data_IF_791441768143
#
_entry.id   IF_791441768143
#
_cell.length_a   1.000
_cell.length_b   1.000
_cell.length_c   1.000
_cell.angle_alpha   90.00
_cell.angle_beta   90.00
_cell.angle_gamma   90.00
#
_symmetry.space_group_name_H-M   'P 1'
#
loop_
_entity.id
_entity.type
_entity.pdbx_description
1 polymer ?
#
# COMPACT_ATOMS: atom_id res chain seq x y z
N UNK A 1 12.51 0.92 5.62
CA UNK A 1 11.20 1.29 4.51
C UNK A 1 10.28 2.50 5.26
N UNK A 2 10.21 3.38 4.74
CA UNK A 2 8.74 4.48 4.44
C UNK A 2 8.08 4.28 3.92
N UNK A 3 6.65 4.41 4.08
CA UNK A 3 5.82 4.64 3.78
C UNK A 3 4.74 5.34 3.42
N UNK A 4 3.69 5.91 2.52
CA UNK A 4 3.09 7.07 2.55
C UNK A 4 1.51 6.39 2.89
N UNK A 5 1.16 7.23 4.17
CA UNK A 5 -0.49 6.96 4.75
C UNK A 5 -1.18 7.26 3.18
N UNK A 6 -2.63 7.20 3.77
CA UNK A 6 -3.79 7.46 2.56
C UNK A 6 -3.88 8.84 2.20
N UNK A 7 -3.24 9.98 3.11
CA UNK A 7 -2.80 11.14 2.66
C UNK A 7 -1.71 11.34 2.30
N UNK A 8 -0.82 11.17 1.13
CA UNK A 8 0.11 11.23 0.91
C UNK A 8 1.39 12.20 1.62
N UNK A 9 0.50 13.31 1.89
CA UNK A 9 1.80 14.20 2.88
C UNK A 9 2.41 13.75 3.85
N UNK A 10 1.60 12.84 4.51
CA UNK A 10 1.62 11.83 5.97
C UNK A 10 2.17 10.68 5.61
N UNK A 11 3.42 10.26 5.87
CA UNK A 11 4.33 8.88 5.67
C UNK A 11 4.23 8.45 7.21
N UNK A 12 4.88 7.29 7.15
CA UNK A 12 4.95 6.45 8.60
C UNK A 12 6.20 5.34 7.85
N UNK A 13 7.13 5.14 9.18
CA UNK A 13 8.10 4.08 9.37
C UNK A 13 7.55 2.64 9.24
N UNK A 14 7.74 1.90 8.46
CA UNK A 14 7.39 0.60 8.86
C UNK A 14 7.92 -0.16 10.06
N UNK A 15 6.96 -0.82 10.76
CA UNK A 15 7.53 -1.52 12.15
C UNK A 15 8.53 -3.04 11.78
N UNK A 16 9.10 -3.46 12.27
CA UNK A 16 10.16 -4.69 11.77
C UNK A 16 9.15 -6.09 11.48
N UNK A 17 9.62 -6.94 10.32
CA UNK A 17 8.78 -7.65 9.60
C UNK A 17 8.25 -7.44 8.35
N UNK A 18 7.76 -5.95 7.75
CA UNK A 18 6.62 -5.64 7.29
C UNK A 18 8.14 -4.66 6.20
N UNK A 19 8.58 -4.96 5.04
CA UNK A 19 9.41 -4.51 4.18
C UNK A 19 8.77 -4.43 2.80
N UNK A 20 7.22 -4.33 2.94
CA UNK A 20 6.56 -3.86 1.46
C UNK A 20 5.53 -2.97 1.48
N UNK A 21 5.79 -1.69 1.11
CA UNK A 21 4.91 -0.69 1.24
C UNK A 21 3.84 -1.53 -0.08
N UNK A 22 2.01 -0.77 0.54
CA UNK A 22 0.88 -1.43 -1.03
C UNK A 22 0.22 -0.18 -0.47
N UNK A 23 -0.18 -0.09 -2.06
CA UNK A 23 -2.05 0.63 -2.14
C UNK A 23 -2.99 -0.43 -2.58
N UNK A 24 -4.19 -0.12 -1.64
CA UNK A 24 -5.42 -1.53 -1.99
C UNK A 24 -6.52 -0.08 -2.87
N UNK A 25 -6.81 -0.57 -3.90
CA UNK A 25 -8.01 0.00 -4.92
C UNK A 25 -9.12 -0.62 -4.84
N UNK A 26 -10.91 -0.16 -4.47
CA UNK A 26 -11.57 -0.96 -5.19
C UNK A 26 -11.28 -0.86 -6.85
N UNK A 27 -12.12 -2.00 -7.12
CA UNK A 27 -11.91 -2.49 -8.76
C UNK A 27 -12.56 -1.72 -9.47
N UNK A 28 -13.54 -1.28 -8.91
CA UNK A 28 -14.90 -0.02 -9.56
C UNK A 28 -13.83 1.35 -9.46
N UNK A 29 -12.93 1.63 -8.48
CA UNK A 29 -12.62 2.75 -8.63
C UNK A 29 -11.06 2.72 -8.29
N UNK A 30 -10.22 2.11 -9.79
CA UNK A 30 -9.14 1.07 -9.65
C UNK A 30 -7.91 2.95 -9.58
N UNK A 31 -8.59 4.51 -9.87
CA UNK A 31 -7.55 5.68 -9.36
C UNK A 31 -7.59 5.69 -7.98
N UNK A 32 -8.17 5.50 -7.19
CA UNK A 32 -8.09 6.11 -5.95
C UNK A 32 -8.23 4.98 -4.78
N UNK A 33 -6.86 5.07 -4.29
CA UNK A 33 -6.69 4.28 -3.55
C UNK A 33 -6.92 4.53 -1.90
N UNK A 34 -7.81 3.37 -1.74
CA UNK A 34 -8.67 3.23 -0.81
C UNK A 34 -7.74 3.42 0.95
N UNK A 35 -6.76 2.60 0.30
CA UNK A 35 -5.45 2.36 2.04
C UNK A 35 -4.28 2.64 1.19
N UNK A 36 -3.59 2.81 2.05
CA UNK A 36 -1.97 2.76 2.21
C UNK A 36 -0.55 2.65 3.47
N UNK A 37 -0.14 1.69 3.18
CA UNK A 37 0.86 1.17 4.47
C UNK A 37 1.51 0.75 4.08
N UNK A 38 2.44 -0.39 5.27
CA UNK A 38 3.01 -0.93 5.48
C UNK A 38 2.52 -2.38 5.56
N UNK A 39 3.31 -3.83 4.58
CA UNK A 39 2.91 -5.14 4.43
C UNK A 39 4.01 -5.93 4.95
N UNK A 40 4.15 -7.30 5.04
CA UNK A 40 5.09 -8.17 5.24
C UNK A 40 5.04 -9.24 3.59
N UNK A 41 3.57 -9.09 3.33
CA UNK A 41 3.37 -10.23 2.07
C UNK A 41 2.40 -9.34 1.47
N UNK A 42 2.71 -9.25 -0.19
CA UNK A 42 1.60 -8.58 -1.17
C UNK A 42 0.34 -9.95 -1.08
N UNK A 43 -0.95 -8.69 -0.72
CA UNK A 43 -1.92 -9.72 -0.49
C UNK A 43 -2.29 -10.04 -2.07
N UNK A 44 -2.59 -11.19 -2.80
CA UNK A 44 -3.67 -11.49 -3.76
C UNK A 44 -4.78 -10.54 -4.20
N UNK A 45 -4.46 -10.19 -5.39
CA UNK A 45 -5.74 -9.56 -6.32
C UNK A 45 -7.27 -10.26 -5.71
N UNK A 46 -8.13 -9.48 -5.99
CA UNK A 46 -9.46 -10.24 -6.27
C UNK A 46 -10.71 -9.37 -6.71
N UNK A 47 -11.73 -10.44 -7.40
CA UNK A 47 -13.03 -9.69 -8.04
C UNK A 47 -12.87 -8.12 -7.85
N UNK A 48 -13.46 -7.67 -6.43
CA UNK A 48 -13.25 -6.30 -6.02
C UNK A 48 -11.89 -5.47 -5.46
N UNK A 49 -10.91 -6.12 -5.13
CA UNK A 49 -9.71 -5.39 -4.55
C UNK A 49 -8.65 -5.33 -5.32
N UNK A 50 -7.92 -4.47 -5.59
CA UNK A 50 -6.61 -4.62 -5.99
C UNK A 50 -5.85 -4.00 -5.01
N UNK A 51 -4.47 -4.39 -5.18
CA UNK A 51 -3.13 -4.35 -4.21
C UNK A 51 -2.07 -3.83 -5.48
N UNK A 52 -1.26 -3.31 -5.06
CA UNK A 52 0.23 -2.62 -5.81
C UNK A 52 1.31 -2.53 -4.74
N UNK A 53 1.86 -3.20 -4.76
CA UNK A 53 3.06 -3.69 -3.97
C UNK A 53 4.52 -3.10 -4.55
N UNK A 54 5.56 -2.44 -3.56
CA UNK A 54 6.57 -2.14 -3.51
C UNK A 54 7.51 -1.86 -2.97
N UNK A 55 8.88 -2.09 -3.21
CA UNK A 55 10.06 -2.21 -1.60
C UNK A 55 10.90 -1.40 -1.19
N UNK A 56 10.61 -0.27 -2.20
CA UNK A 56 11.32 1.09 -1.95
C UNK A 56 10.21 2.39 -1.22
N UNK A 57 11.28 3.38 -0.80
CA UNK A 57 11.03 4.32 0.58
C UNK A 57 9.56 5.13 -0.16
N UNK A 58 8.79 5.34 0.41
CA UNK A 58 7.54 6.34 0.02
C UNK A 58 6.73 5.74 -1.50
N UNK A 59 7.11 4.72 -1.96
CA UNK A 59 6.51 3.85 -3.25
C UNK A 59 4.92 3.99 -3.42
N UNK A 60 4.53 4.05 -2.40
CA UNK A 60 3.13 3.97 -2.62
C UNK A 60 2.22 4.38 -2.34
#
# INVERSE_FOLDING_TARGET
>A
LECNKLVPIAHKTCPEGKNLCYKMFMVSTSTVPVKRGCIDVCPKDSALVKYVCCNTDRCN
#
